data_IF_662768197924
#
_entry.id   IF_662768197924
#
_cell.length_a   1.000
_cell.length_b   1.000
_cell.length_c   1.000
_cell.angle_alpha   90.00
_cell.angle_beta   90.00
_cell.angle_gamma   90.00
#
_symmetry.space_group_name_H-M   'P 1'
#
loop_
_entity.id
_entity.type
_entity.pdbx_description
1 polymer ?
#
# COMPACT_ATOMS: atom_id res chain seq x y z
N UNK A 1 -21.22 19.04 -6.96
CA UNK A 1 -19.85 17.92 -7.33
C UNK A 1 -20.27 16.85 -6.43
N UNK A 2 -20.04 15.54 -7.22
CA UNK A 2 -20.41 14.05 -6.97
C UNK A 2 -19.02 13.77 -6.12
N UNK A 3 -18.63 13.57 -5.38
CA UNK A 3 -17.90 12.86 -4.64
C UNK A 3 -17.72 12.69 -3.60
N UNK A 4 -17.08 11.75 -2.55
CA UNK A 4 -16.34 11.61 -1.53
C UNK A 4 -14.94 11.99 -1.02
N UNK A 5 -14.73 12.52 0.25
CA UNK A 5 -13.56 12.72 0.20
C UNK A 5 -12.71 11.91 1.71
N UNK A 6 -11.59 11.24 1.78
CA UNK A 6 -11.06 10.35 2.77
C UNK A 6 -9.76 10.71 2.81
N UNK A 7 -9.32 10.45 3.79
CA UNK A 7 -7.73 10.22 3.60
C UNK A 7 -7.09 9.34 3.11
N UNK A 8 -7.01 8.09 3.47
CA UNK A 8 -7.47 6.76 3.17
C UNK A 8 -8.60 5.71 3.46
N UNK A 9 -8.51 4.58 2.75
CA UNK A 9 -9.67 3.73 2.58
C UNK A 9 -9.18 2.80 4.03
N UNK A 10 -10.46 2.65 4.66
CA UNK A 10 -10.21 1.94 6.38
C UNK A 10 -11.00 1.41 6.42
N UNK A 11 -11.48 -0.06 5.60
CA UNK A 11 -12.35 -0.95 5.48
C UNK A 11 -13.06 -1.64 6.73
N UNK A 12 -12.43 -1.17 7.91
CA UNK A 12 -12.57 -1.94 9.09
C UNK A 12 -13.48 -0.66 10.29
N UNK A 13 -13.81 0.19 9.84
CA UNK A 13 -14.70 1.42 10.21
C UNK A 13 -15.75 1.46 9.95
N UNK A 14 -16.65 1.85 11.21
CA UNK A 14 -18.04 1.92 10.94
C UNK A 14 -18.15 3.49 9.78
N UNK A 15 -17.46 4.44 10.07
CA UNK A 15 -17.45 5.51 9.37
C UNK A 15 -17.30 5.65 7.83
N UNK A 16 -16.25 4.35 8.01
CA UNK A 16 -16.13 4.26 5.98
C UNK A 16 -17.14 3.26 5.82
N UNK A 17 -18.13 2.88 5.99
CA UNK A 17 -19.28 1.84 5.80
C UNK A 17 -20.28 2.78 5.63
N UNK A 18 -20.43 3.85 6.08
CA UNK A 18 -21.39 4.82 5.83
C UNK A 18 -21.04 5.35 4.74
N UNK A 19 -20.00 6.15 4.59
CA UNK A 19 -19.66 6.87 3.78
C UNK A 19 -19.48 6.17 2.11
N UNK A 20 -18.83 5.03 2.56
CA UNK A 20 -19.04 4.13 1.11
C UNK A 20 -20.44 3.70 0.45
N UNK A 21 -21.19 3.54 1.55
CA UNK A 21 -22.82 3.56 1.16
C UNK A 21 -23.23 4.35 0.59
N UNK A 22 -22.91 6.15 1.13
CA UNK A 22 -23.73 6.94 0.74
C UNK A 22 -22.69 7.18 -0.42
N UNK A 23 -21.66 6.95 -1.15
CA UNK A 23 -21.18 7.31 -1.99
C UNK A 23 -21.67 6.22 -2.91
N UNK A 24 -21.76 4.61 -3.07
CA UNK A 24 -22.50 4.04 -4.06
C UNK A 24 -23.88 4.24 -4.28
N UNK A 25 -24.77 5.07 -3.34
CA UNK A 25 -26.48 5.16 -3.50
C UNK A 25 -26.59 6.56 -4.29
N UNK A 26 -25.03 7.44 -4.28
CA UNK A 26 -25.04 8.45 -5.14
C UNK A 26 -24.13 8.58 -6.78
N UNK A 27 -23.71 7.68 -6.85
CA UNK A 27 -22.65 7.38 -8.02
C UNK A 27 -21.32 8.01 -7.94
N UNK A 28 -21.02 8.34 -6.25
CA UNK A 28 -20.30 9.26 -6.52
C UNK A 28 -18.37 8.93 -6.71
N UNK A 29 -17.45 9.56 -7.09
CA UNK A 29 -16.44 9.22 -7.11
C UNK A 29 -15.95 9.36 -5.59
N UNK A 30 -14.59 8.48 -5.20
CA UNK A 30 -14.20 8.74 -4.13
C UNK A 30 -12.25 9.02 -4.06
N UNK A 31 -12.58 10.11 -3.65
CA UNK A 31 -11.41 10.78 -3.37
C UNK A 31 -10.39 10.77 -1.96
N UNK A 32 -9.19 10.12 -2.14
CA UNK A 32 -8.21 9.84 -1.15
C UNK A 32 -7.08 10.88 -0.80
N UNK A 33 -7.04 11.53 -0.02
CA UNK A 33 -6.14 12.44 0.12
C UNK A 33 -4.32 12.48 0.95
N UNK A 34 -4.30 11.16 1.47
CA UNK A 34 -3.22 10.66 2.01
C UNK A 34 -2.49 9.54 1.13
N UNK A 35 -0.81 9.65 0.90
CA UNK A 35 -0.18 8.22 0.48
C UNK A 35 -0.86 7.03 0.96
N UNK A 36 -1.24 6.19 0.06
CA UNK A 36 -1.32 4.84 0.43
C UNK A 36 -0.96 3.75 -0.08
N UNK A 37 0.51 2.94 0.21
CA UNK A 37 0.72 2.16 -0.43
C UNK A 37 -0.39 0.89 -0.86
N UNK A 38 -1.55 0.52 -0.13
CA UNK A 38 -2.01 -0.61 -0.27
C UNK A 38 -3.53 0.21 -1.43
N UNK A 39 -3.46 1.49 -1.63
CA UNK A 39 -4.43 2.22 -2.46
C UNK A 39 -5.11 0.98 -3.41
N UNK A 40 -4.20 0.78 -4.39
CA UNK A 40 -4.76 0.21 -5.49
C UNK A 40 -5.36 -1.10 -5.48
N UNK A 41 -5.12 -1.93 -3.92
CA UNK A 41 -5.91 -3.28 -3.98
C UNK A 41 -6.97 -2.40 -3.25
N UNK A 42 -7.00 -1.71 -2.32
CA UNK A 42 -7.99 -1.13 -1.55
C UNK A 42 -8.86 -0.33 -3.04
N UNK A 43 -8.71 -0.04 -3.82
CA UNK A 43 -9.77 0.44 -4.77
C UNK A 43 -9.99 -0.73 -5.20
N UNK A 44 -9.87 -1.26 -6.07
CA UNK A 44 -10.03 -2.70 -6.48
C UNK A 44 -11.12 -4.09 -6.00
N UNK A 45 -10.73 -3.50 -4.14
CA UNK A 45 -11.69 -4.42 -3.54
C UNK A 45 -13.24 -3.77 -2.44
N UNK A 46 -12.62 -2.44 -2.18
CA UNK A 46 -13.59 -1.86 -2.10
C UNK A 46 -14.07 -0.42 -2.95
N UNK A 47 -14.01 -0.05 -3.56
CA UNK A 47 -14.05 1.26 -4.32
C UNK A 47 -13.72 1.72 -5.44
N UNK A 48 -14.19 0.66 -6.44
CA UNK A 48 -13.54 1.04 -8.15
C UNK A 48 -13.34 1.63 -8.73
N UNK A 49 -14.02 3.15 -8.48
CA UNK A 49 -14.33 4.67 -9.00
C UNK A 49 -13.13 5.18 -8.33
N UNK A 50 -12.48 4.84 -7.01
CA UNK A 50 -11.73 5.41 -6.37
C UNK A 50 -10.22 6.36 -6.86
N UNK A 51 -10.09 7.54 -6.64
CA UNK A 51 -8.43 7.97 -7.42
C UNK A 51 -8.06 8.50 -5.99
N UNK A 52 -6.98 8.32 -6.04
CA UNK A 52 -5.63 9.01 -4.62
C UNK A 52 -4.99 10.06 -5.18
N UNK A 53 -4.96 11.29 -4.82
CA UNK A 53 -4.54 12.30 -5.11
C UNK A 53 -3.00 12.76 -5.27
N UNK A 54 -2.51 11.53 -3.83
CA UNK A 54 -0.92 11.57 -3.96
C UNK A 54 -0.39 11.30 -5.12
N UNK A 55 -1.21 10.00 -5.34
CA UNK A 55 -0.63 8.74 -7.05
C UNK A 55 -1.09 9.49 -8.35
N UNK A 56 -2.28 10.59 -8.25
CA UNK A 56 -1.82 11.19 -9.12
C UNK A 56 -1.08 12.41 -9.41
N UNK A 57 -0.84 13.23 -8.09
CA UNK A 57 0.47 14.41 -8.64
C UNK A 57 1.54 13.63 -8.93
N UNK A 58 2.29 12.44 -7.87
CA UNK A 58 3.30 11.84 -8.12
C UNK A 58 3.08 10.89 -9.56
N UNK A 59 2.06 10.81 -10.26
CA UNK A 59 1.82 9.88 -11.24
C UNK A 59 2.22 8.50 -11.04
N UNK A 60 2.32 8.05 -10.04
CA UNK A 60 2.39 6.56 -9.62
C UNK A 60 1.37 5.72 -9.44
N UNK A 61 1.86 4.93 -10.95
CA UNK A 61 1.19 3.52 -10.95
C UNK A 61 2.02 2.54 -10.60
N UNK A 62 0.66 1.38 -10.33
CA UNK A 62 0.62 -0.32 -10.65
C UNK A 62 1.51 -0.59 -11.64
N UNK A 63 2.10 -1.31 -11.33
CA UNK A 63 3.15 -2.51 -12.76
C UNK A 63 2.68 -4.09 -12.20
N UNK A 64 1.73 -4.31 -12.70
CA UNK A 64 1.13 -5.34 -12.24
C UNK A 64 1.88 -6.71 -12.73
N UNK A 65 2.47 -7.42 -11.71
CA UNK A 65 2.91 -8.82 -12.04
C UNK A 65 4.60 -8.58 -11.07
N UNK A 66 4.98 -6.89 -11.04
CA UNK A 66 6.08 -6.77 -10.31
C UNK A 66 6.00 -6.38 -8.73
N UNK A 67 6.46 -7.29 -8.07
CA UNK A 67 6.74 -7.38 -6.69
C UNK A 67 8.30 -6.61 -6.32
N UNK A 68 8.89 -5.72 -5.66
CA UNK A 68 9.66 -5.32 -5.18
C UNK A 68 9.62 -6.95 -3.43
N UNK A 69 10.84 -7.77 -4.73
CA UNK A 69 11.12 -8.87 -3.87
C UNK A 69 12.73 -8.41 -2.92
N UNK A 70 13.26 -9.38 -1.77
CA UNK A 70 14.41 -8.93 -1.33
C UNK A 70 15.64 -8.91 -2.18
N UNK A 71 15.43 -9.63 -3.27
CA UNK A 71 16.62 -9.99 -4.55
C UNK A 71 16.58 -8.72 -4.74
N UNK A 72 15.53 -7.82 -5.00
CA UNK A 72 16.00 -6.66 -6.16
C UNK A 72 15.88 -5.41 -5.66
N UNK A 73 16.43 -5.60 -4.12
CA UNK A 73 16.94 -4.02 -3.19
C UNK A 73 18.22 -4.36 -3.49
N UNK A 74 18.94 -3.52 -3.60
CA UNK A 74 20.51 -3.31 -3.60
C UNK A 74 20.84 -3.41 -1.84
N UNK A 75 21.50 -4.09 -1.82
CA UNK A 75 22.12 -4.40 -0.20
C UNK A 75 23.82 -4.47 -0.25
N UNK A 76 24.57 -4.35 0.84
CA UNK A 76 25.68 -4.51 0.94
C UNK A 76 26.51 -5.56 0.09
N UNK A 77 27.95 -6.05 -0.41
CA UNK A 77 28.21 -6.94 -0.70
C UNK A 77 28.64 -7.57 0.39
N UNK A 78 28.69 -8.99 0.18
CA UNK A 78 29.19 -10.01 0.88
C UNK A 78 28.13 -9.55 2.65
N UNK A 79 27.18 -9.23 2.76
CA UNK A 79 25.96 -9.35 3.57
C UNK A 79 25.44 -10.81 3.65
N UNK A 80 24.85 -11.15 4.70
CA UNK A 80 24.41 -12.74 4.90
C UNK A 80 22.49 -12.32 5.15
N UNK A 81 21.81 -13.04 4.65
CA UNK A 81 20.23 -12.65 4.37
C UNK A 81 20.08 -13.94 5.24
N UNK A 82 19.20 -13.80 6.01
CA UNK A 82 18.20 -14.77 7.20
C UNK A 82 16.64 -14.51 7.17
N UNK A 83 15.91 -15.47 6.44
CA UNK A 83 14.71 -15.70 6.39
C UNK A 83 14.08 -16.25 7.70
N UNK A 84 13.91 -15.29 8.78
CA UNK A 84 13.16 -15.25 9.73
C UNK A 84 11.83 -16.36 9.46
N UNK A 85 11.15 -16.92 10.75
CA UNK A 85 9.71 -17.37 10.94
C UNK A 85 8.71 -16.70 10.69
N UNK A 86 9.12 -15.22 11.66
CA UNK A 86 8.16 -13.99 11.75
C UNK A 86 7.61 -13.42 10.02
N UNK A 87 8.28 -13.76 8.98
CA UNK A 87 7.67 -12.68 8.10
C UNK A 87 8.81 -11.46 7.98
N UNK A 88 10.13 -11.92 9.02
CA UNK A 88 10.92 -10.67 8.53
C UNK A 88 12.91 -11.60 7.81
N UNK A 89 12.97 -10.32 6.73
CA UNK A 89 14.75 -10.84 6.14
C UNK A 89 15.08 -9.98 6.82
N UNK A 90 16.62 -10.57 7.99
CA UNK A 90 17.50 -9.76 8.38
C UNK A 90 18.58 -10.21 7.22
N UNK A 91 18.88 -8.83 7.36
CA UNK A 91 20.59 -8.00 6.39
C UNK A 91 21.82 -7.93 7.27
N UNK A 92 22.44 -9.11 7.61
CA UNK A 92 23.74 -8.83 8.66
C UNK A 92 25.26 -8.82 7.93
N UNK A 93 25.76 -7.39 7.89
CA UNK A 93 27.19 -7.15 7.35
C UNK A 93 28.37 -7.56 8.85
N UNK A 94 28.82 -8.16 8.86
CA UNK A 94 29.88 -8.37 9.78
C UNK A 94 29.60 -8.86 11.46
N UNK A 95 28.49 -9.67 11.02
CA UNK A 95 27.68 -9.96 12.66
C UNK A 95 26.65 -8.91 13.02
N UNK A 96 26.20 -7.94 12.42
CA UNK A 96 26.01 -6.62 12.65
C UNK A 96 24.51 -6.54 11.83
N UNK A 97 23.65 -6.39 12.51
CA UNK A 97 22.37 -6.15 11.59
C UNK A 97 21.91 -4.89 10.93
N UNK A 98 22.58 -4.80 9.68
CA UNK A 98 22.46 -3.18 8.54
C UNK A 98 20.81 -3.12 8.09
N UNK A 99 20.19 -3.65 8.22
CA UNK A 99 18.36 -3.67 7.61
C UNK A 99 17.77 -4.68 7.66
N UNK A 100 16.47 -4.61 7.50
CA UNK A 100 15.16 -5.81 7.67
C UNK A 100 14.06 -5.08 6.45
N UNK A 101 13.70 -6.51 6.49
CA UNK A 101 12.57 -6.29 4.84
C UNK A 101 11.42 -7.58 5.51
N UNK A 102 10.20 -6.47 5.90
CA UNK A 102 9.04 -7.84 6.37
C UNK A 102 8.45 -7.46 4.85
N UNK A 103 7.88 -9.03 4.46
CA UNK A 103 7.87 -9.64 4.09
C UNK A 103 5.74 -8.81 3.73
N UNK A 104 5.05 -9.00 2.74
CA UNK A 104 4.16 -8.11 2.59
C UNK A 104 2.51 -9.47 3.11
N UNK A 105 2.37 -9.05 4.30
CA UNK A 105 1.00 -9.87 4.73
C UNK A 105 -0.45 -9.58 3.65
#
# INVERSE_FOLDING_TARGET
MNYELVDVIQADSENWRHQQARGLANDARLITLAPDPSFIYKKGKYYQNAVNLVDLVTKRTLTPGTSLFFDKVPTIDGAEVFMNPDGIISIIDDGIEVGEMTLYE
#
